data_IF_215506641591
#
_entry.id   IF_215506641591
#
_cell.length_a   1.000
_cell.length_b   1.000
_cell.length_c   1.000
_cell.angle_alpha   90.00
_cell.angle_beta   90.00
_cell.angle_gamma   90.00
#
_symmetry.space_group_name_H-M   'P 1'
#
loop_
_entity.id
_entity.type
_entity.pdbx_description
1 polymer ?
#
# COMPACT_ATOMS: atom_id res chain seq x y z
N UNK A 1 33.53 -1.68 -9.95
CA UNK A 1 32.75 -2.73 -10.89
C UNK A 1 31.06 -2.00 -9.68
N UNK A 2 30.64 -1.38 -9.77
CA UNK A 2 29.50 -1.29 -9.13
C UNK A 2 28.99 -1.72 -9.09
N UNK A 3 28.02 -3.16 -8.26
CA UNK A 3 26.98 -3.64 -8.48
C UNK A 3 25.62 -2.92 -8.43
N UNK A 4 24.88 -2.36 -9.42
CA UNK A 4 23.74 -2.11 -9.44
C UNK A 4 22.53 -2.95 -9.41
N UNK A 5 22.64 -2.73 -7.66
CA UNK A 5 21.29 -4.18 -7.44
C UNK A 5 20.29 -2.77 -7.66
N UNK A 6 19.06 -3.57 -8.90
CA UNK A 6 18.29 -3.34 -9.55
C UNK A 6 17.25 -3.57 -8.11
N UNK A 7 16.98 -2.56 -7.15
CA UNK A 7 15.83 -3.01 -6.40
C UNK A 7 14.19 -3.03 -7.36
N UNK A 8 14.08 -3.98 -7.24
CA UNK A 8 12.73 -3.97 -8.39
C UNK A 8 11.84 -2.59 -8.17
N UNK A 9 11.51 -1.82 -8.96
CA UNK A 9 10.63 -0.98 -8.90
C UNK A 9 9.51 -1.58 -8.95
N UNK A 10 9.15 -1.67 -7.26
CA UNK A 10 7.76 -2.05 -6.86
C UNK A 10 6.69 -0.58 -7.63
N UNK A 11 5.47 -1.57 -8.10
CA UNK A 11 4.48 -0.70 -8.19
C UNK A 11 4.33 0.96 -7.15
N UNK A 12 3.95 1.46 -7.09
CA UNK A 12 4.08 2.52 -5.81
C UNK A 12 3.68 2.01 -4.71
N UNK A 13 4.23 1.84 -3.80
CA UNK A 13 4.32 0.86 -2.33
C UNK A 13 3.69 1.89 -1.46
N UNK A 14 2.74 2.23 -0.55
CA UNK A 14 2.21 2.59 0.82
C UNK A 14 3.42 3.43 1.68
N UNK A 15 4.21 2.66 1.98
CA UNK A 15 5.37 3.18 2.46
C UNK A 15 5.70 4.77 1.80
N UNK A 16 5.96 4.60 0.92
CA UNK A 16 6.52 5.66 -0.24
C UNK A 16 5.33 6.57 0.00
N UNK A 17 3.93 6.41 0.01
CA UNK A 17 3.24 7.41 -0.11
C UNK A 17 3.06 7.92 1.49
N UNK A 18 3.23 7.20 2.13
CA UNK A 18 3.81 7.40 3.90
C UNK A 18 4.72 8.77 3.84
N UNK A 19 6.04 7.93 3.66
CA UNK A 19 7.00 8.65 4.02
C UNK A 19 7.56 9.67 2.89
N UNK A 20 7.20 9.84 1.64
CA UNK A 20 7.37 11.20 0.40
C UNK A 20 6.13 11.15 -0.40
N UNK A 21 4.62 11.64 1.08
CA UNK A 21 3.82 12.07 0.51
C UNK A 21 3.79 13.24 -0.94
N UNK A 22 4.69 14.46 -0.34
CA UNK A 22 4.94 15.41 -1.16
C UNK A 22 5.65 15.46 -2.40
N UNK A 23 6.27 14.58 -2.35
CA UNK A 23 7.24 13.48 -3.63
C UNK A 23 6.25 13.02 -4.51
N UNK A 24 5.48 11.97 -4.08
CA UNK A 24 4.17 11.08 -4.52
C UNK A 24 3.20 12.23 -5.79
N UNK A 25 2.98 13.60 -4.51
CA UNK A 25 1.92 14.38 -5.79
C UNK A 25 2.91 15.19 -6.22
N UNK A 26 3.57 15.14 -5.95
CA UNK A 26 5.03 16.40 -7.35
C UNK A 26 4.92 15.24 -8.52
N UNK A 27 5.05 14.10 -8.08
CA UNK A 27 5.61 13.49 -9.50
C UNK A 27 4.30 13.27 -9.94
N UNK A 28 2.88 12.82 -9.80
CA UNK A 28 1.56 12.65 -10.16
C UNK A 28 1.33 14.18 -11.11
N UNK A 29 1.42 15.00 -10.56
CA UNK A 29 0.75 16.20 -10.80
C UNK A 29 2.06 16.43 -12.18
N UNK A 30 2.97 15.98 -12.25
CA UNK A 30 3.90 16.40 -13.32
C UNK A 30 3.87 15.02 -14.86
N UNK A 31 3.19 14.17 -14.18
CA UNK A 31 1.99 13.16 -15.15
C UNK A 31 0.79 13.43 -15.87
N UNK A 32 0.42 14.74 -15.07
CA UNK A 32 -0.96 14.80 -15.41
C UNK A 32 -2.04 14.13 -14.79
N UNK A 33 -2.22 12.97 -13.74
CA UNK A 33 -2.22 12.16 -12.86
C UNK A 33 -3.23 12.91 -11.74
N UNK A 34 -4.29 12.86 -11.38
CA UNK A 34 -5.44 12.51 -10.51
C UNK A 34 -4.49 12.80 -9.17
N UNK A 35 -4.42 13.51 -8.40
CA UNK A 35 -3.50 13.14 -6.59
C UNK A 35 -4.45 12.08 -5.58
N UNK A 36 -5.99 12.40 -6.11
CA UNK A 36 -7.22 11.96 -5.29
C UNK A 36 -6.90 10.55 -4.41
N UNK A 37 -6.29 9.41 -5.80
CA UNK A 37 -6.12 8.26 -5.09
C UNK A 37 -5.35 8.11 -4.00
N UNK A 38 -4.02 8.93 -4.24
CA UNK A 38 -2.59 8.77 -3.23
C UNK A 38 -3.38 9.20 -1.93
N UNK A 39 -4.15 10.95 -2.14
CA UNK A 39 -4.42 11.31 -0.61
C UNK A 39 -5.46 10.39 -0.11
N UNK A 40 -6.36 9.82 -0.76
CA UNK A 40 -7.44 8.25 -0.40
C UNK A 40 -6.85 6.96 0.12
N UNK A 41 -5.25 6.64 -0.38
CA UNK A 41 -4.86 5.71 -0.08
C UNK A 41 -3.74 6.22 1.26
N UNK A 42 -3.27 7.26 1.76
CA UNK A 42 -2.82 7.35 3.11
C UNK A 42 -3.73 7.84 3.82
N UNK A 43 -5.19 8.44 3.71
CA UNK A 43 -6.23 8.21 5.10
C UNK A 43 -6.80 6.73 4.49
N UNK A 44 -6.86 5.68 4.20
CA UNK A 44 -7.13 4.22 4.14
C UNK A 44 -5.92 3.75 5.17
N UNK A 45 -4.44 3.87 4.98
CA UNK A 45 -3.47 3.35 5.45
C UNK A 45 -3.45 3.87 6.92
N UNK A 46 -3.70 5.29 7.16
CA UNK A 46 -4.28 5.88 8.72
C UNK A 46 -5.15 5.19 9.20
N UNK A 47 -6.25 4.76 8.50
CA UNK A 47 -7.42 3.99 9.49
C UNK A 47 -6.93 2.24 9.79
N UNK A 48 -6.28 2.07 8.99
CA UNK A 48 -5.36 0.50 8.86
C UNK A 48 -4.53 0.49 10.35
N UNK A 49 -3.70 1.51 10.29
CA UNK A 49 -2.88 1.31 11.51
C UNK A 49 -3.90 1.59 13.02
N UNK A 50 -4.54 2.16 12.64
CA UNK A 50 -5.35 2.54 14.01
C UNK A 50 -6.36 1.52 14.49
N UNK A 51 -6.81 0.58 13.21
CA UNK A 51 -7.34 -0.48 13.48
C UNK A 51 -6.06 -1.57 14.18
N UNK A 52 -5.19 -1.71 13.44
CA UNK A 52 -3.97 -2.97 13.62
C UNK A 52 -3.70 -2.38 15.49
N UNK A 53 -3.74 -1.20 15.85
CA UNK A 53 -3.11 -0.95 17.28
C UNK A 53 -4.47 -1.21 18.21
N UNK A 54 -5.40 -1.05 18.01
CA UNK A 54 -6.76 -0.80 18.42
C UNK A 54 -7.08 -2.67 18.64
N UNK A 55 -6.64 -3.28 17.60
CA UNK A 55 -6.95 -4.69 17.89
C UNK A 55 -5.63 -5.31 18.70
N UNK A 56 -4.45 -4.65 18.74
CA UNK A 56 -3.45 -5.56 19.81
C UNK A 56 -3.90 -4.86 20.89
N UNK A 57 -4.39 -3.71 21.19
CA UNK A 57 -4.29 -3.50 22.46
C UNK A 57 -5.46 -4.29 23.17
N UNK A 58 -6.62 -4.77 22.53
CA UNK A 58 -7.73 -5.67 22.74
C UNK A 58 -6.67 -6.91 22.88
N UNK A 59 -6.14 -7.49 22.11
CA UNK A 59 -5.29 -8.79 22.19
C UNK A 59 -4.64 -9.10 23.85
N UNK A 60 -4.03 -7.71 23.94
CA UNK A 60 -3.33 -7.52 25.11
C UNK A 60 -4.19 -7.69 26.60
N UNK A 61 -5.41 -7.07 26.29
CA UNK A 61 -6.62 -6.96 27.34
C UNK A 61 -7.07 -8.67 27.55
N UNK A 62 -7.17 -9.08 26.41
CA UNK A 62 -7.92 -10.38 26.52
C UNK A 62 -6.94 -10.82 27.04
N UNK A 63 -5.62 -11.16 26.77
CA UNK A 63 -4.82 -12.26 27.07
C UNK A 63 -4.59 -11.93 28.94
N UNK A 64 -4.39 -10.66 29.40
CA UNK A 64 -4.68 -10.20 31.02
C UNK A 64 -5.62 -10.47 31.11
N UNK A 65 -7.19 -10.76 31.26
CA UNK A 65 -8.45 -11.24 31.70
C UNK A 65 -8.29 -12.41 31.48
N UNK A 66 -7.43 -13.30 30.78
CA UNK A 66 -7.78 -15.02 30.60
C UNK A 66 -6.36 -15.45 31.74
N UNK A 67 -5.28 -14.54 32.10
CA UNK A 67 -4.90 -15.17 32.98
C UNK A 67 -5.43 -15.22 34.57
N UNK A 68 -6.04 -13.72 34.86
CA UNK A 68 -6.83 -13.51 35.92
C UNK A 68 -8.04 -14.55 36.18
N UNK A 69 -8.33 -15.22 35.05
CA UNK A 69 -9.36 -16.50 35.34
C UNK A 69 -8.76 -17.49 35.54
N UNK A 70 -7.18 -17.71 35.31
CA UNK A 70 -6.66 -18.41 35.63
C UNK A 70 -6.28 -18.78 37.13
N UNK A 71 -6.05 -17.90 38.16
CA UNK A 71 -5.88 -16.70 38.80
C UNK A 71 -7.06 -17.18 40.40
N UNK A 72 -8.06 -16.57 39.74
CA UNK A 72 -9.26 -17.13 40.40
C UNK A 72 -9.82 -18.33 40.58
N UNK A 73 -9.83 -18.79 39.11
CA UNK A 73 -9.93 -20.70 39.43
C UNK A 73 -9.12 -21.24 40.37
N UNK A 74 -7.78 -20.95 40.75
CA UNK A 74 -6.65 -21.47 41.82
C UNK A 74 -6.82 -21.16 43.40
N UNK A 75 -7.90 -19.85 43.17
CA UNK A 75 -8.30 -19.17 43.90
C UNK A 75 -9.90 -20.02 44.93
N UNK A 76 -9.83 -20.58 44.16
CA UNK A 76 -11.52 -20.99 44.48
C UNK A 76 -12.88 -20.46 44.09
N UNK A 77 -12.20 -19.07 43.48
CA UNK A 77 -13.25 -18.04 43.13
C UNK A 77 -14.58 -18.18 41.77
N UNK A 78 -15.49 -17.24 41.86
CA UNK A 78 -16.34 -17.11 40.57
C UNK A 78 -15.71 -16.55 39.85
N UNK A 79 -15.63 -17.07 38.30
CA UNK A 79 -15.15 -16.42 36.99
C UNK A 79 -15.88 -16.16 36.42
N UNK A 80 -17.05 -15.88 36.41
CA UNK A 80 -18.34 -15.87 34.86
C UNK A 80 -18.16 -14.54 34.37
N UNK A 81 -17.70 -13.57 35.21
CA UNK A 81 -17.98 -12.26 35.03
C UNK A 81 -16.58 -12.44 34.41
N UNK A 82 -15.42 -12.17 34.64
CA UNK A 82 -14.16 -12.28 34.10
C UNK A 82 -14.33 -13.00 32.69
N UNK A 83 -14.56 -14.46 32.25
CA UNK A 83 -15.24 -15.14 31.45
C UNK A 83 -16.35 -14.45 30.47
N UNK A 84 -17.36 -13.61 30.94
CA UNK A 84 -17.89 -12.47 30.33
C UNK A 84 -17.32 -11.28 29.02
N UNK A 85 -16.37 -11.25 30.27
CA UNK A 85 -15.55 -10.03 29.65
C UNK A 85 -14.65 -10.74 28.26
N UNK A 86 -14.21 -11.66 28.80
CA UNK A 86 -12.68 -12.07 28.09
C UNK A 86 -13.97 -12.83 26.62
N UNK A 87 -15.19 -13.09 25.83
CA UNK A 87 -15.75 -13.38 25.36
C UNK A 87 -16.31 -12.23 24.75
N UNK A 88 -16.79 -10.90 25.48
CA UNK A 88 -16.96 -9.58 24.77
C UNK A 88 -15.69 -9.22 23.95
N UNK A 89 -14.41 -9.46 24.78
CA UNK A 89 -13.01 -8.74 24.19
C UNK A 89 -12.83 -9.69 22.46
N UNK A 90 -13.44 -10.78 22.65
CA UNK A 90 -13.19 -11.63 21.08
C UNK A 90 -13.93 -11.25 20.59
N UNK A 91 -15.42 -10.84 20.59
CA UNK A 91 -16.23 -10.30 20.03
C UNK A 91 -15.67 -9.68 18.84
N UNK A 92 -15.07 -8.47 20.07
CA UNK A 92 -15.06 -7.05 19.41
C UNK A 92 -13.52 -7.32 18.48
N UNK A 93 -12.72 -8.05 18.99
CA UNK A 93 -11.57 -8.59 17.75
C UNK A 93 -12.09 -8.82 16.96
N UNK A 94 -12.82 -9.97 16.29
CA UNK A 94 -13.24 -10.28 15.51
C UNK A 94 -14.29 -9.45 14.75
N UNK A 95 -14.45 -8.53 15.28
CA UNK A 95 -15.39 -7.38 14.60
C UNK A 95 -14.19 -6.71 13.63
N UNK A 96 -13.33 -6.23 14.36
CA UNK A 96 -11.95 -5.44 14.00
C UNK A 96 -11.35 -6.35 12.82
N UNK A 97 -11.48 -7.27 13.33
CA UNK A 97 -10.48 -8.25 12.06
C UNK A 97 -11.37 -8.39 11.13
N UNK A 98 -12.56 -8.27 10.81
CA UNK A 98 -13.79 -8.59 9.34
C UNK A 98 -12.93 -6.89 8.77
N UNK A 99 -13.38 -5.36 9.62
CA UNK A 99 -12.90 -4.42 9.37
C UNK A 99 -12.03 -3.97 8.55
N UNK A 100 -10.65 -4.50 9.46
CA UNK A 100 -9.74 -4.48 8.90
C UNK A 100 -9.17 -4.92 7.75
N UNK A 101 -9.84 -6.32 7.22
CA UNK A 101 -9.34 -6.99 5.78
C UNK A 101 -10.32 -6.54 5.25
N UNK A 102 -11.57 -5.70 5.13
CA UNK A 102 -12.25 -4.73 3.85
C UNK A 102 -11.11 -3.60 4.21
N UNK A 103 -10.65 -3.18 4.59
CA UNK A 103 -9.93 -1.60 4.68
C UNK A 103 -8.66 -2.03 3.83
N UNK A 104 -7.72 -2.83 4.19
CA UNK A 104 -6.82 -3.77 3.62
C UNK A 104 -7.08 -4.18 1.96
N UNK A 105 -8.24 -4.61 1.86
CA UNK A 105 -8.89 -4.94 0.49
C UNK A 105 -8.87 -3.16 -0.36
N UNK A 106 -9.61 -3.10 -0.03
CA UNK A 106 -9.87 -1.14 -0.62
C UNK A 106 -8.89 -0.51 -0.98
N UNK A 107 -7.80 -0.78 0.25
CA UNK A 107 -6.54 -0.12 0.00
C UNK A 107 -5.34 -0.85 -1.10
N UNK A 108 -5.38 -1.68 -1.42
CA UNK A 108 -4.75 -2.47 -2.33
C UNK A 108 -5.61 -2.37 -3.40
N UNK A 109 -6.98 -2.51 -4.11
CA UNK A 109 -7.46 -1.61 -5.10
C UNK A 109 -7.31 -0.38 -5.12
N UNK A 110 -7.21 0.85 -4.53
CA UNK A 110 -6.98 2.17 -4.28
C UNK A 110 -5.71 2.21 -4.93
N UNK A 111 -5.08 1.65 -4.30
CA UNK A 111 -2.95 1.19 -4.72
C UNK A 111 -3.02 0.67 -6.28
N UNK A 112 -3.22 -0.05 -6.28
CA UNK A 112 -3.66 -0.60 -7.95
C UNK A 112 -3.76 0.09 -9.25
N UNK A 113 -4.84 1.50 -8.51
CA UNK A 113 -5.65 2.63 -9.84
C UNK A 113 -4.15 3.92 -9.79
N UNK A 114 -3.42 3.70 -8.84
CA UNK A 114 -2.46 4.73 -8.93
C UNK A 114 -1.48 4.72 -9.62
N UNK A 115 -1.24 5.47 -10.61
CA UNK A 115 -0.19 5.10 -11.65
C UNK A 115 1.23 5.46 -11.05
N UNK A 116 2.23 4.81 -11.76
CA UNK A 116 3.78 5.27 -10.93
C UNK A 116 4.05 6.35 -11.07
N UNK A 117 5.09 6.57 -10.13
CA UNK A 117 5.39 7.98 -10.23
C UNK A 117 6.81 8.18 -11.19
N UNK A 118 6.75 9.29 -12.17
CA UNK A 118 7.60 9.42 -12.92
C UNK A 118 9.26 9.63 -12.78
N UNK A 119 10.06 9.30 -13.14
CA UNK A 119 11.79 9.65 -12.19
C UNK A 119 12.02 11.19 -12.84
N UNK A 120 12.66 11.92 -11.59
CA UNK A 120 12.74 13.06 -11.59
C UNK A 120 13.89 13.51 -12.80
N UNK A 121 14.02 12.70 -14.07
CA UNK A 121 14.86 13.32 -14.80
C UNK A 121 14.52 13.19 -16.79
N UNK A 122 12.79 12.27 -16.51
CA UNK A 122 11.72 12.37 -17.58
C UNK A 122 11.62 14.11 -17.60
N UNK A 123 11.67 14.55 -19.19
CA UNK A 123 10.59 15.53 -19.43
C UNK A 123 9.38 15.75 -18.71
N UNK A 124 8.91 16.60 -18.46
CA UNK A 124 7.51 17.33 -18.34
C UNK A 124 6.73 17.85 -19.59
N UNK A 125 5.73 17.45 -20.56
CA UNK A 125 4.80 17.62 -20.97
C UNK A 125 3.52 17.12 -21.41
N UNK A 126 2.54 17.58 -22.62
CA UNK A 126 1.35 17.20 -22.56
C UNK A 126 1.69 16.02 -23.78
N UNK A 127 2.27 15.48 -24.23
CA UNK A 127 2.38 14.49 -25.00
C UNK A 127 4.13 14.10 -25.92
N UNK A 128 3.99 13.48 -26.50
CA UNK A 128 5.53 12.96 -26.95
C UNK A 128 6.26 13.92 -27.66
N UNK A 129 5.47 15.13 -27.91
CA UNK A 129 6.52 16.15 -28.28
C UNK A 129 7.87 16.56 -27.42
N UNK A 130 7.54 16.59 -26.03
CA UNK A 130 8.20 16.98 -24.87
C UNK A 130 9.52 15.53 -24.14
N UNK A 131 9.36 14.48 -25.42
CA UNK A 131 10.34 13.64 -25.05
C UNK A 131 11.53 14.02 -25.52
N UNK A 132 12.68 13.96 -25.10
CA UNK A 132 14.10 13.93 -25.23
C UNK A 132 14.95 12.72 -25.62
N UNK A 133 15.45 12.82 -27.21
CA UNK A 133 16.23 11.60 -27.66
C UNK A 133 17.21 11.49 -26.58
N UNK A 134 17.33 10.38 -25.58
CA UNK A 134 18.67 10.49 -24.59
C UNK A 134 19.90 9.33 -25.35
N UNK A 135 19.74 8.66 -26.45
CA UNK A 135 20.52 7.62 -26.71
C UNK A 135 20.26 7.48 -28.21
N UNK A 136 20.54 7.72 -29.33
CA UNK A 136 20.49 7.05 -30.49
C UNK A 136 21.36 6.26 -30.63
N UNK A 137 21.14 4.73 -31.31
CA UNK A 137 22.34 3.52 -31.74
C UNK A 137 21.86 2.90 -32.94
N UNK A 138 22.97 2.59 -33.22
CA UNK A 138 22.91 1.83 -34.67
C UNK A 138 22.33 2.83 -36.27
N UNK A 139 21.90 2.56 -37.20
CA UNK A 139 21.52 2.52 -38.51
C UNK A 139 20.31 2.37 -38.96
N UNK A 140 19.71 2.49 -39.14
CA UNK A 140 18.16 1.96 -40.06
C UNK A 140 18.79 1.31 -41.24
N UNK A 141 18.62 -0.26 -41.44
CA UNK A 141 18.77 -0.59 -43.05
C UNK A 141 17.76 -0.07 -43.95
N UNK A 142 18.89 0.37 -44.76
CA UNK A 142 18.29 0.43 -46.19
C UNK A 142 17.62 -0.82 -47.02
N UNK A 143 16.67 -0.22 -47.72
CA UNK A 143 16.23 -1.99 -48.61
C UNK A 143 15.89 -1.22 -49.94
N UNK A 144 16.48 -1.83 -50.96
CA UNK A 144 16.09 -0.99 -52.39
C UNK A 144 14.80 -1.73 -52.88
N UNK A 145 13.67 -2.27 -51.78
CA UNK A 145 12.50 -2.08 -52.27
C UNK A 145 11.43 -1.92 -50.91
N UNK A 146 10.15 -1.71 -51.50
CA UNK A 146 8.82 -1.12 -50.95
C UNK A 146 9.28 -2.12 -49.72
N UNK A 147 9.43 -2.25 -48.64
CA UNK A 147 8.96 -3.26 -47.47
C UNK A 147 7.39 -2.71 -47.03
N UNK A 148 6.97 -4.26 -47.11
CA UNK A 148 5.55 -4.22 -46.50
C UNK A 148 5.78 -4.22 -44.39
N UNK A 149 4.51 -3.69 -44.24
CA UNK A 149 4.44 -3.56 -42.32
C UNK A 149 3.91 -4.98 -42.38
N UNK A 150 4.10 -5.87 -40.81
CA UNK A 150 3.63 -6.74 -40.26
C UNK A 150 1.73 -7.10 -40.70
N UNK A 151 1.37 -6.62 -41.31
CA UNK A 151 -0.43 -6.29 -41.19
C UNK A 151 -0.06 -6.99 -42.79
N UNK A 152 0.44 -6.35 -43.81
CA UNK A 152 0.25 -6.76 -45.01
C UNK A 152 0.44 -8.30 -45.55
#
# INVERSE_FOLDING_TARGET
MASLTFRGLSMLDIKRIRDNFDEVIEGLNRRGASVELAERARDLDLQRRAFVIKSDELKTLRNARSKEIGALKKAGQNTDAVQADVRAIGDQITELDTQLRQLEETLEATLLMIPNVPCKTIPTGPDASANRVAKVEGTAKAFDFKPLDHIA
#
